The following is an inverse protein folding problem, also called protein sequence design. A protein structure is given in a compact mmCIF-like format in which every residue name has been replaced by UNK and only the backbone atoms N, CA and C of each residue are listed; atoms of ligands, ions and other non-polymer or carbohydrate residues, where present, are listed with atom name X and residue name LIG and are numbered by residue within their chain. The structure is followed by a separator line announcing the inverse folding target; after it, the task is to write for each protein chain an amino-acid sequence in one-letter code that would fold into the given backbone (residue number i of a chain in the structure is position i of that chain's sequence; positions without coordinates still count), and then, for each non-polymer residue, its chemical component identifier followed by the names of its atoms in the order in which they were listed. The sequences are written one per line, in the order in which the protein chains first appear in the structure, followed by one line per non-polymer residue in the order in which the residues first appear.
data_IF_650118700421
#
_entry.id   IF_650118700421
#
_cell.length_a   1.000
_cell.length_b   1.000
_cell.length_c   1.000
_cell.angle_alpha   90.00
_cell.angle_beta   90.00
_cell.angle_gamma   90.00
#
_symmetry.space_group_name_H-M   'P 1'
#
loop_
_entity.id
_entity.type
_entity.pdbx_description
1 polymer ?
#
# COMPACT_ATOMS: atom_id res chain seq x y z
N UNK A 1 45.27 -12.24 21.83
CA UNK A 1 44.87 -13.28 20.32
C UNK A 1 43.35 -13.16 20.88
N UNK A 2 42.85 -12.75 19.29
CA UNK A 2 41.40 -12.35 19.02
C UNK A 2 40.44 -13.64 19.11
N UNK A 3 38.63 -13.71 18.90
CA UNK A 3 38.01 -14.66 19.30
C UNK A 3 38.25 -15.05 17.47
N UNK A 4 38.50 -14.56 16.65
CA UNK A 4 39.29 -14.58 15.51
C UNK A 4 40.23 -15.65 15.24
N UNK A 5 41.21 -15.32 16.00
CA UNK A 5 42.64 -15.91 15.74
C UNK A 5 42.05 -17.14 16.50
N UNK A 6 42.04 -17.21 17.54
CA UNK A 6 41.46 -18.40 18.44
C UNK A 6 40.85 -19.34 17.78
N UNK A 7 39.67 -18.98 16.89
CA UNK A 7 39.30 -20.23 15.99
C UNK A 7 39.63 -20.55 14.91
N UNK A 8 40.40 -20.07 14.38
CA UNK A 8 42.06 -19.98 13.28
C UNK A 8 42.83 -21.18 14.08
N UNK A 9 43.31 -20.61 15.02
CA UNK A 9 44.73 -21.74 15.63
C UNK A 9 43.51 -22.93 16.11
N UNK A 10 42.57 -23.00 16.82
CA UNK A 10 42.16 -24.16 16.61
C UNK A 10 41.59 -24.96 15.79
N UNK A 11 40.97 -24.59 14.65
CA UNK A 11 40.77 -25.59 13.12
C UNK A 11 41.50 -25.86 12.46
N UNK A 12 43.03 -24.98 12.67
CA UNK A 12 44.56 -25.38 11.71
C UNK A 12 45.01 -26.59 12.68
N UNK A 13 45.44 -26.98 13.73
CA UNK A 13 45.23 -27.83 15.25
C UNK A 13 44.35 -28.74 15.10
N UNK A 14 43.57 -29.02 14.77
CA UNK A 14 42.26 -29.73 14.49
C UNK A 14 42.40 -30.48 13.04
N UNK A 15 43.01 -29.60 12.09
CA UNK A 15 43.44 -30.38 10.86
C UNK A 15 44.70 -31.24 11.26
N UNK A 16 45.91 -30.54 11.99
CA UNK A 16 46.64 -31.63 11.86
C UNK A 16 46.32 -32.49 12.80
N UNK A 17 45.36 -32.66 13.81
CA UNK A 17 45.17 -34.22 14.35
C UNK A 17 44.08 -34.62 13.47
N UNK A 18 43.50 -34.29 12.49
CA UNK A 18 42.30 -34.92 12.05
C UNK A 18 40.73 -34.83 12.57
N UNK A 19 40.36 -33.27 11.32
CA UNK A 19 39.44 -32.76 11.89
C UNK A 19 37.95 -33.14 12.63
N UNK A 20 37.78 -34.00 12.00
CA UNK A 20 36.55 -35.10 11.81
C UNK A 20 36.50 -35.55 13.15
N UNK A 21 37.60 -35.45 13.93
CA UNK A 21 37.46 -36.26 15.30
C UNK A 21 36.84 -34.93 16.54
N UNK A 22 37.05 -34.01 15.91
CA UNK A 22 36.60 -32.73 17.08
C UNK A 22 34.79 -32.05 16.64
N UNK A 23 34.74 -31.56 18.02
CA UNK A 23 33.47 -30.97 17.64
C UNK A 23 33.11 -29.73 17.57
N UNK A 24 32.37 -28.98 16.24
CA UNK A 24 32.56 -27.94 16.22
C UNK A 24 32.56 -26.84 16.65
N UNK A 25 31.64 -27.29 18.03
CA UNK A 25 31.63 -26.19 19.18
C UNK A 25 32.99 -25.99 20.16
N UNK A 26 34.25 -26.85 20.24
CA UNK A 26 34.86 -26.37 20.33
C UNK A 26 36.11 -25.70 19.93
N UNK A 27 35.35 -24.77 18.52
CA UNK A 27 36.53 -23.76 17.76
C UNK A 27 35.87 -22.33 18.43
N UNK A 28 34.57 -22.31 19.19
CA UNK A 28 34.30 -21.60 20.03
C UNK A 28 34.90 -20.72 20.86
N UNK A 29 35.61 -19.65 21.81
CA UNK A 29 36.21 -19.27 22.45
C UNK A 29 35.63 -19.48 23.72
N UNK A 30 34.33 -19.03 23.77
CA UNK A 30 33.40 -18.98 24.66
C UNK A 30 32.80 -20.09 25.28
N UNK A 31 33.36 -21.69 25.00
CA UNK A 31 33.08 -23.25 24.83
C UNK A 31 33.55 -23.13 26.29
N UNK A 32 32.38 -23.70 27.27
CA UNK A 32 32.47 -24.49 28.06
C UNK A 32 33.09 -25.79 28.20
N UNK A 33 34.28 -26.24 28.83
CA UNK A 33 34.75 -27.33 28.81
C UNK A 33 34.02 -28.06 30.03
N UNK A 34 34.17 -29.36 30.15
CA UNK A 34 34.15 -30.20 31.93
C UNK A 34 35.37 -30.80 31.57
N UNK A 35 35.77 -30.64 33.25
CA UNK A 35 37.07 -31.16 33.47
C UNK A 35 37.11 -33.01 32.75
N UNK A 36 38.08 -33.48 32.66
CA UNK A 36 37.56 -34.81 32.03
C UNK A 36 37.28 -35.94 33.53
N UNK A 37 36.39 -36.70 32.94
CA UNK A 37 35.69 -37.76 33.99
C UNK A 37 35.84 -39.09 33.24
N UNK A 38 36.20 -39.82 34.47
CA UNK A 38 35.89 -41.40 33.90
C UNK A 38 34.75 -42.27 34.95
N UNK A 39 33.68 -43.33 34.46
CA UNK A 39 32.82 -43.63 35.55
C UNK A 39 34.12 -44.40 36.78
N UNK A 40 33.62 -44.91 37.70
CA UNK A 40 34.16 -45.72 38.70
C UNK A 40 34.49 -46.88 38.60
N UNK A 41 34.24 -47.47 36.97
CA UNK A 41 34.86 -48.67 36.85
C UNK A 41 35.44 -48.36 35.51
N UNK A 42 36.28 -47.27 35.19
CA UNK A 42 36.88 -47.20 34.12
C UNK A 42 38.14 -47.03 34.19
N UNK A 43 38.94 -46.98 33.21
CA UNK A 43 40.38 -46.07 33.51
C UNK A 43 40.81 -45.02 32.93
N UNK A 44 41.40 -44.51 33.85
CA UNK A 44 42.04 -42.84 33.69
C UNK A 44 43.27 -42.80 33.05
N UNK A 45 43.42 -42.78 31.81
CA UNK A 45 44.82 -42.65 31.49
C UNK A 45 45.19 -41.11 30.97
N UNK A 46 46.40 -40.51 31.98
CA UNK A 46 46.75 -39.29 31.74
C UNK A 46 48.22 -39.56 31.43
N UNK A 47 49.11 -38.50 30.31
CA UNK A 47 50.07 -38.70 30.00
C UNK A 47 50.31 -36.82 29.82
N UNK A 48 51.64 -36.64 29.79
CA UNK A 48 51.92 -35.35 30.11
C UNK A 48 53.34 -35.71 29.25
N UNK A 49 54.33 -34.60 28.48
CA UNK A 49 54.58 -34.70 27.75
C UNK A 49 55.87 -33.12 27.84
N UNK A 50 56.97 -33.32 28.26
CA UNK A 50 57.91 -32.27 28.48
C UNK A 50 58.25 -31.54 26.79
N UNK A 51 57.10 -31.03 26.09
CA UNK A 51 56.71 -30.21 25.30
C UNK A 51 56.86 -28.80 25.25
N UNK A 52 57.28 -28.17 24.35
CA UNK A 52 56.98 -26.48 24.57
C UNK A 52 55.56 -26.22 24.04
N UNK A 53 54.92 -24.96 24.89
CA UNK A 53 54.40 -24.25 24.91
C UNK A 53 53.53 -23.88 23.48
N UNK A 54 52.71 -24.37 22.84
CA UNK A 54 51.88 -23.70 21.60
C UNK A 54 52.01 -22.29 21.44
N UNK A 55 52.76 -21.92 20.39
CA UNK A 55 52.69 -20.76 19.62
C UNK A 55 51.92 -20.24 18.73
N UNK A 56 50.68 -19.43 18.93
CA UNK A 56 49.65 -19.07 18.33
C UNK A 56 50.34 -18.19 16.96
N UNK A 57 51.21 -17.65 17.18
CA UNK A 57 51.45 -16.48 16.36
C UNK A 57 52.07 -17.33 14.81
N UNK A 58 53.46 -18.11 15.61
CA UNK A 58 53.97 -19.38 14.36
C UNK A 58 52.92 -19.85 13.56
N UNK A 59 51.47 -20.52 13.82
CA UNK A 59 50.98 -20.85 13.40
C UNK A 59 49.89 -19.92 12.20
N UNK A 60 49.57 -18.77 12.69
CA UNK A 60 49.12 -17.64 12.12
C UNK A 60 50.36 -17.41 11.11
N UNK A 61 50.79 -17.22 11.33
CA UNK A 61 52.40 -16.66 10.27
C UNK A 61 52.57 -17.70 9.23
N UNK A 62 52.04 -18.96 9.62
CA UNK A 62 52.60 -20.24 8.16
C UNK A 62 51.12 -20.14 7.80
N UNK A 63 49.70 -19.57 7.92
CA UNK A 63 48.69 -19.82 7.47
C UNK A 63 48.39 -18.81 7.42
N UNK A 64 49.16 -17.67 6.09
CA UNK A 64 48.49 -16.33 6.13
C UNK A 64 47.13 -15.88 5.92
N UNK A 65 46.33 -17.39 5.03
CA UNK A 65 44.75 -17.04 4.60
C UNK A 65 43.78 -17.31 5.83
N UNK A 66 44.69 -17.35 7.31
CA UNK A 66 43.37 -17.58 8.09
C UNK A 66 42.86 -16.25 7.96
N UNK A 67 42.83 -14.76 8.02
CA UNK A 67 41.93 -14.20 7.67
C UNK A 67 40.86 -13.97 6.93
N UNK A 68 40.90 -14.94 5.81
CA UNK A 68 40.03 -15.28 5.30
C UNK A 68 39.13 -16.44 6.06
N UNK A 69 37.58 -16.53 6.47
CA UNK A 69 37.22 -17.21 7.18
C UNK A 69 36.56 -18.36 6.38
N UNK A 70 36.66 -18.26 4.88
CA UNK A 70 35.97 -19.35 4.18
C UNK A 70 37.19 -20.32 4.10
N UNK A 71 38.41 -20.21 4.07
CA UNK A 71 39.28 -20.76 3.89
C UNK A 71 40.11 -21.71 5.04
N UNK A 72 39.45 -21.41 6.41
CA UNK A 72 39.76 -22.06 7.18
C UNK A 72 39.25 -23.71 7.34
N UNK A 73 40.09 -24.40 7.74
CA UNK A 73 39.73 -25.69 7.53
C UNK A 73 38.23 -26.28 8.66
N UNK A 74 37.31 -27.15 7.55
CA UNK A 74 36.20 -27.60 8.02
C UNK A 74 36.48 -28.85 7.93
N UNK A 75 35.24 -29.47 8.66
CA UNK A 75 35.30 -31.05 8.78
C UNK A 75 33.86 -31.49 7.60
N UNK A 76 33.94 -32.84 7.69
CA UNK A 76 33.27 -33.58 6.67
C UNK A 76 31.82 -33.17 6.80
N UNK A 77 31.38 -32.84 8.40
CA UNK A 77 30.13 -32.79 8.89
C UNK A 77 29.53 -31.69 8.98
N UNK A 78 30.70 -30.27 8.78
CA UNK A 78 30.10 -29.18 8.73
C UNK A 78 29.34 -28.75 6.93
N UNK A 79 30.52 -29.19 6.53
CA UNK A 79 30.58 -29.05 4.69
C UNK A 79 29.26 -30.30 4.43
N UNK A 80 28.76 -31.02 4.95
CA UNK A 80 27.11 -32.03 4.42
C UNK A 80 26.44 -31.13 5.20
N UNK A 81 26.30 -30.68 6.22
CA UNK A 81 25.23 -30.21 7.15
C UNK A 81 25.27 -28.53 6.64
N UNK A 82 26.24 -27.82 5.74
CA UNK A 82 25.63 -26.92 5.05
C UNK A 82 25.10 -27.13 3.68
N UNK A 83 25.54 -28.11 2.80
CA UNK A 83 25.00 -28.29 1.64
C UNK A 83 23.22 -29.19 1.77
N UNK A 84 23.22 -30.20 3.23
CA UNK A 84 21.73 -30.34 3.40
C UNK A 84 21.17 -29.20 4.10
N UNK A 85 21.33 -28.01 4.41
CA UNK A 85 20.74 -26.80 4.77
C UNK A 85 20.14 -26.04 3.84
N UNK A 86 21.34 -25.91 2.60
CA UNK A 86 21.23 -25.27 1.43
C UNK A 86 19.88 -25.79 0.49
N UNK A 87 20.33 -27.35 0.67
CA UNK A 87 18.75 -27.79 -0.41
C UNK A 87 17.46 -27.85 0.44
N UNK A 88 17.50 -27.50 1.51
CA UNK A 88 16.28 -27.60 2.25
C UNK A 88 15.38 -25.87 2.36
N UNK A 89 16.42 -25.08 2.14
CA UNK A 89 15.64 -23.62 2.47
C UNK A 89 14.48 -23.42 1.19
N UNK A 90 13.69 -23.01 1.17
CA UNK A 90 12.81 -22.70 0.90
C UNK A 90 13.01 -21.22 0.08
N UNK A 91 13.09 -21.12 -1.02
CA UNK A 91 13.06 -19.54 -2.16
C UNK A 91 12.59 -18.60 -1.08
N UNK A 92 13.60 -17.51 -1.06
CA UNK A 92 12.38 -16.43 0.05
C UNK A 92 11.37 -16.08 -0.62
N UNK A 93 12.10 -15.51 -2.29
CA UNK A 93 11.10 -14.98 -2.89
C UNK A 93 10.03 -15.87 -3.72
N UNK A 94 9.45 -16.78 -3.33
CA UNK A 94 8.77 -17.39 -3.35
C UNK A 94 7.62 -17.77 -1.90
N UNK A 95 8.10 -16.96 -1.20
CA UNK A 95 7.62 -17.10 0.28
C UNK A 95 6.21 -15.76 0.05
N UNK A 96 5.13 -16.48 0.64
CA UNK A 96 3.62 -15.53 1.14
C UNK A 96 4.07 -14.61 2.01
N UNK A 97 3.28 -13.83 2.23
CA UNK A 97 3.20 -12.65 2.88
C UNK A 97 4.39 -12.00 3.17
N UNK A 98 3.97 -11.18 4.34
CA UNK A 98 5.66 -10.08 4.54
C UNK A 98 6.66 -10.72 4.39
N UNK A 99 7.20 -11.45 4.92
CA UNK A 99 8.68 -12.05 4.49
C UNK A 99 8.64 -11.96 3.17
N UNK A 100 7.96 -12.83 2.41
CA UNK A 100 8.18 -12.79 0.29
C UNK A 100 8.45 -11.92 -0.04
N UNK A 101 7.43 -10.38 0.15
CA UNK A 101 7.10 -9.25 0.23
C UNK A 101 8.68 -8.57 0.15
N UNK A 102 9.14 -8.75 1.62
CA UNK A 102 10.21 -8.07 1.94
C UNK A 102 11.27 -8.19 1.37
N UNK A 103 11.71 -9.63 1.22
CA UNK A 103 12.99 -10.43 -0.01
C UNK A 103 12.80 -10.00 -1.54
N UNK A 104 11.32 -10.04 -1.61
CA UNK A 104 11.21 -9.44 -3.55
C UNK A 104 11.78 -7.70 -3.58
N UNK A 105 11.04 -6.80 -2.85
CA UNK A 105 11.53 -5.52 -2.58
C UNK A 105 12.76 -5.40 -2.45
N UNK A 106 13.46 -6.18 -1.77
CA UNK A 106 15.20 -5.50 -1.58
C UNK A 106 15.81 -6.88 -2.26
N UNK A 107 15.30 -7.57 -3.33
CA UNK A 107 16.28 -8.10 -3.91
C UNK A 107 17.28 -7.28 -5.23
N UNK A 108 18.11 -7.49 -5.47
CA UNK A 108 19.16 -8.74 -4.71
C UNK A 108 19.05 -8.43 -3.27
N UNK A 109 20.03 -9.30 -2.32
CA UNK A 109 20.02 -9.06 -0.87
C UNK A 109 20.95 -8.01 -0.68
N UNK A 110 21.73 -7.47 -0.93
CA UNK A 110 22.80 -6.83 -1.26
C UNK A 110 22.20 -5.23 -1.09
N UNK A 111 21.03 -4.86 -1.90
CA UNK A 111 20.06 -3.81 -1.38
C UNK A 111 19.30 -4.22 -0.07
N UNK A 112 19.45 -4.83 0.37
CA UNK A 112 19.12 -4.96 2.11
C UNK A 112 20.23 -4.58 3.13
N UNK A 113 21.17 -5.13 2.39
CA UNK A 113 22.27 -4.61 3.28
C UNK A 113 23.30 -3.43 3.30
N UNK A 114 22.66 -2.63 2.32
CA UNK A 114 23.05 -1.01 1.55
C UNK A 114 21.63 0.01 2.45
N UNK A 115 20.94 -0.80 2.64
CA UNK A 115 19.79 -0.05 2.90
C UNK A 115 19.45 -0.52 4.22
N UNK A 116 19.31 -0.80 5.13
CA UNK A 116 19.25 -1.10 6.10
C UNK A 116 20.66 -1.79 7.64
N UNK A 117 21.68 -2.17 6.66
CA UNK A 117 23.35 -2.53 7.66
C UNK A 117 24.10 -2.41 7.00
N UNK A 118 24.27 -0.63 6.40
CA UNK A 118 25.52 -0.23 5.75
C UNK A 118 26.41 0.37 7.15
N UNK A 119 25.73 0.18 8.44
CA UNK A 119 26.31 -0.14 9.77
C UNK A 119 27.16 -0.76 10.51
N UNK A 120 26.46 -2.00 9.49
CA UNK A 120 27.15 -3.38 9.97
C UNK A 120 28.02 -4.29 8.95
N UNK A 121 27.88 -4.07 7.53
CA UNK A 121 28.46 -4.53 6.50
C UNK A 121 28.93 -3.53 5.82
N UNK A 122 30.22 -3.74 5.09
CA UNK A 122 30.64 -2.69 3.67
C UNK A 122 30.63 -4.13 2.45
N UNK A 123 30.65 -3.57 1.60
CA UNK A 123 30.81 -4.34 0.32
C UNK A 123 32.46 -4.15 0.06
N UNK A 124 33.07 -5.09 -0.38
CA UNK A 124 34.26 -5.52 -1.03
C UNK A 124 34.47 -5.42 -2.20
N UNK A 125 35.76 -5.83 -3.00
CA UNK A 125 36.03 -5.18 -4.23
C UNK A 125 35.25 -6.30 -5.33
N UNK A 126 34.53 -7.95 -4.59
CA UNK A 126 33.97 -9.11 -4.93
C UNK A 126 32.46 -8.97 -4.61
N UNK A 127 32.18 -8.69 -5.51
CA UNK A 127 30.33 -8.81 -5.18
C UNK A 127 29.40 -9.55 -4.79
N UNK A 128 30.54 -10.96 -4.37
CA UNK A 128 29.51 -11.79 -3.76
C UNK A 128 30.36 -11.65 -2.11
N UNK A 129 31.11 -10.98 -1.99
CA UNK A 129 31.49 -10.46 -0.69
C UNK A 129 31.53 -9.21 0.24
N UNK A 130 31.21 -9.50 1.46
CA UNK A 130 31.54 -8.49 2.18
C UNK A 130 32.36 -8.46 3.24
N UNK A 131 32.54 -7.25 3.95
CA UNK A 131 33.55 -7.19 5.64
C UNK A 131 32.19 -6.83 6.71
N UNK A 132 32.51 -7.65 7.88
CA UNK A 132 31.54 -6.86 8.88
C UNK A 132 32.54 -6.17 9.28
N UNK A 133 32.07 -4.61 9.73
CA UNK A 133 32.82 -3.71 9.77
C UNK A 133 33.50 -3.65 11.67
N UNK A 134 32.48 -4.66 12.35
CA UNK A 134 33.22 -4.70 14.05
C UNK A 134 34.44 -5.86 13.98
N UNK A 135 34.46 -5.84 12.78
CA UNK A 135 35.80 -7.55 12.98
C UNK A 135 37.10 -7.16 11.91
N UNK A 136 38.06 -8.09 12.98
CA UNK A 136 39.42 -7.69 11.85
C UNK A 136 39.85 -8.47 11.09
N UNK A 137 39.32 -9.22 10.46
CA UNK A 137 39.09 -10.46 9.08
C UNK A 137 38.10 -9.52 7.98
N UNK A 138 39.01 -10.11 7.09
CA UNK A 138 38.58 -9.18 5.94
C UNK A 138 37.56 -10.16 5.32
N UNK A 139 36.17 -9.76 4.34
CA UNK A 139 35.13 -10.64 3.18
C UNK A 139 34.80 -11.53 3.63
N UNK A 140 34.18 -11.99 5.45
CA UNK A 140 33.60 -13.16 5.81
C UNK A 140 32.51 -13.46 5.85
N UNK A 141 31.24 -12.32 4.72
CA UNK A 141 30.64 -12.70 4.21
C UNK A 141 30.22 -12.79 3.24
N UNK A 142 29.40 -13.55 2.81
CA UNK A 142 29.29 -14.64 1.52
C UNK A 142 28.27 -14.32 1.25
N UNK A 143 27.54 -13.63 0.28
CA UNK A 143 26.12 -14.01 -0.74
C UNK A 143 25.70 -14.83 -1.65
N UNK A 144 25.39 -15.71 -1.22
CA UNK A 144 24.73 -16.85 -2.20
C UNK A 144 23.73 -16.66 -2.97
N UNK A 145 23.47 -17.03 -3.98
CA UNK A 145 22.34 -16.89 -5.22
C UNK A 145 21.84 -15.35 -4.95
N UNK A 146 22.12 -14.56 -4.84
CA UNK A 146 21.72 -13.23 -4.50
C UNK A 146 20.77 -13.17 -3.35
N UNK A 147 20.26 -13.78 -2.50
CA UNK A 147 19.18 -13.96 -2.17
C UNK A 147 19.44 -14.72 -0.55
N UNK A 148 20.62 -15.03 -0.09
CA UNK A 148 21.21 -14.94 1.03
C UNK A 148 22.67 -14.73 1.47
N UNK A 149 22.46 -14.55 2.77
CA UNK A 149 23.94 -14.08 3.56
C UNK A 149 24.22 -15.06 4.28
N UNK A 150 26.09 -15.48 4.23
CA UNK A 150 25.99 -16.22 5.18
C UNK A 150 26.95 -15.99 5.78
N UNK A 151 27.75 -15.74 7.17
CA UNK A 151 28.55 -14.97 7.95
C UNK A 151 29.66 -15.78 8.45
N UNK A 152 30.49 -16.09 8.62
CA UNK A 152 31.62 -16.31 9.26
C UNK A 152 32.58 -16.00 10.31
N UNK A 153 32.40 -14.85 10.50
CA UNK A 153 32.73 -13.82 11.25
C UNK A 153 31.93 -14.78 12.79
N UNK A 154 32.49 -14.85 13.68
CA UNK A 154 32.08 -15.34 15.14
C UNK A 154 31.44 -14.45 16.35
N UNK A 155 31.76 -12.99 15.99
CA UNK A 155 30.77 -11.99 16.44
C UNK A 155 29.88 -11.46 15.83
N UNK A 156 29.93 -12.08 14.60
CA UNK A 156 28.27 -12.03 13.98
C UNK A 156 27.00 -12.51 14.58
N UNK A 157 25.77 -12.13 14.84
CA UNK A 157 24.74 -12.26 15.70
C UNK A 157 24.37 -13.88 14.35
N UNK A 158 25.15 -13.17 13.08
CA UNK A 158 24.26 -14.38 12.11
C UNK A 158 25.24 -15.46 12.01
N UNK A 159 25.98 -15.29 12.65
CA UNK A 159 27.59 -16.25 12.67
C UNK A 159 27.32 -17.88 11.92
N UNK A 160 27.62 -18.28 10.97
CA UNK A 160 26.86 -20.27 10.70
C UNK A 160 25.40 -19.90 10.13
N UNK A 161 24.98 -18.63 10.15
CA UNK A 161 22.89 -18.81 9.73
C UNK A 161 23.21 -18.44 8.15
N UNK A 162 22.49 -19.39 7.46
CA UNK A 162 21.77 -18.65 6.10
C UNK A 162 20.79 -18.22 6.07
N UNK A 163 21.22 -17.02 6.11
CA UNK A 163 20.25 -15.44 6.30
C UNK A 163 19.35 -15.01 5.12
N UNK A 164 18.01 -15.18 4.84
CA UNK A 164 17.48 -14.19 3.57
C UNK A 164 17.28 -12.65 3.95
N UNK A 165 17.05 -11.54 3.10
CA UNK A 165 17.32 -10.32 3.25
C UNK A 165 15.86 -9.87 4.71
N UNK A 166 15.38 -10.56 4.96
CA UNK A 166 14.56 -10.45 6.22
C UNK A 166 15.00 -11.00 7.09
N UNK A 167 15.48 -12.11 7.60
CA UNK A 167 16.32 -12.33 8.57
C UNK A 167 17.03 -11.75 9.01
N UNK A 168 18.28 -11.54 7.64
CA UNK A 168 19.60 -10.96 8.47
C UNK A 168 19.09 -9.47 8.79
N UNK A 169 17.98 -8.70 8.51
CA UNK A 169 17.82 -7.51 9.06
C UNK A 169 16.85 -7.94 10.15
N UNK A 170 16.29 -8.57 10.59
CA UNK A 170 15.87 -8.82 11.76
C UNK A 170 16.74 -9.24 13.07
N UNK A 171 17.60 -10.25 12.92
CA UNK A 171 18.63 -10.49 13.55
C UNK A 171 19.56 -9.49 13.85
N UNK A 172 19.98 -8.19 13.16
CA UNK A 172 20.48 -7.39 13.90
C UNK A 172 19.85 -6.04 13.94
N UNK A 173 18.54 -5.68 13.89
CA UNK A 173 17.70 -4.67 13.97
C UNK A 173 17.01 -5.22 15.61
N UNK A 174 16.17 -6.15 15.49
CA UNK A 174 15.67 -6.71 16.63
C UNK A 174 16.49 -7.74 17.54
N UNK A 175 17.63 -8.62 17.26
CA UNK A 175 17.93 -9.92 17.60
C UNK A 175 18.50 -9.15 19.26
N UNK A 176 18.19 -8.49 20.03
CA UNK A 176 17.79 -8.49 21.32
C UNK A 176 16.34 -8.62 21.65
N UNK A 177 15.67 -8.78 21.34
CA UNK A 177 14.11 -9.26 21.18
C UNK A 177 14.08 -10.54 21.78
N UNK A 178 13.06 -11.55 22.09
CA UNK A 178 12.49 -12.83 22.37
C UNK A 178 12.27 -13.14 20.78
N UNK A 179 12.90 -14.34 20.24
CA UNK A 179 11.92 -14.55 19.27
C UNK A 179 10.78 -14.22 18.36
N UNK A 180 9.89 -14.43 18.83
CA UNK A 180 8.43 -13.81 18.96
C UNK A 180 8.27 -12.35 18.39
N UNK A 181 8.74 -12.07 19.10
CA UNK A 181 8.63 -10.13 19.34
C UNK A 181 9.38 -9.75 18.22
N UNK A 182 11.02 -10.41 18.50
CA UNK A 182 11.56 -10.08 16.84
C UNK A 182 11.14 -10.55 15.62
N UNK A 183 10.60 -11.17 15.41
CA UNK A 183 9.77 -11.43 14.29
C UNK A 183 8.33 -10.57 14.24
N UNK A 184 7.92 -9.99 15.40
CA UNK A 184 6.68 -9.26 15.10
C UNK A 184 7.53 -7.75 14.99
N UNK A 185 8.39 -7.26 15.62
CA UNK A 185 9.01 -5.94 15.20
C UNK A 185 9.20 -6.19 13.84
N UNK A 186 10.03 -6.83 13.48
CA UNK A 186 10.49 -7.00 11.67
C UNK A 186 9.32 -6.61 10.99
N UNK A 187 8.35 -8.03 11.09
CA UNK A 187 6.84 -7.67 10.06
C UNK A 187 6.61 -6.31 9.88
N UNK A 188 6.53 -5.38 11.49
CA UNK A 188 6.01 -4.09 11.50
C UNK A 188 6.42 -3.13 10.46
N UNK A 189 8.60 -3.35 10.85
CA UNK A 189 9.21 -2.54 9.88
C UNK A 189 9.21 -2.63 8.41
N UNK A 190 9.24 -4.02 8.72
CA UNK A 190 9.09 -4.87 6.75
C UNK A 190 7.58 -3.50 5.95
N UNK A 191 6.46 -3.61 6.76
CA UNK A 191 5.42 -2.85 6.35
C UNK A 191 5.24 -1.35 6.83
N UNK A 192 6.64 -0.99 7.11
CA UNK A 192 6.73 0.91 7.22
C UNK A 192 7.29 1.20 5.96
N UNK A 193 7.95 0.41 5.39
CA UNK A 193 9.01 0.55 3.97
C UNK A 193 7.90 0.89 2.72
N UNK A 194 8.28 2.33 2.19
CA UNK A 194 7.30 2.55 1.17
C UNK A 194 7.28 1.84 0.04
N UNK A 195 8.64 1.13 -0.45
CA UNK A 195 8.59 0.53 -1.29
C UNK A 195 7.81 -0.83 -1.39
N UNK A 196 7.96 -1.79 0.15
CA UNK A 196 6.99 -2.93 0.39
C UNK A 196 5.71 -2.25 0.27
N UNK A 197 5.24 -1.38 0.56
CA UNK A 197 3.63 -0.85 -0.02
C UNK A 197 3.45 -1.13 -1.22
N UNK A 198 4.43 -0.38 -2.15
CA UNK A 198 3.54 -0.13 -3.42
C UNK A 198 3.83 -1.47 -3.93
N UNK A 199 4.36 -2.38 -3.54
CA UNK A 199 4.94 -3.71 -4.26
C UNK A 199 3.61 -4.85 -3.57
N UNK A 200 3.14 -4.49 -2.62
CA UNK A 200 1.92 -4.51 -2.18
C UNK A 200 1.06 -4.72 -2.59
N UNK A 201 0.91 -3.50 -2.96
CA UNK A 201 -0.39 -3.29 -3.82
C UNK A 201 -0.10 -3.74 -5.32
N UNK A 202 1.06 -3.45 -6.07
CA UNK A 202 1.20 -4.44 -7.41
C UNK A 202 0.52 -5.27 -7.34
N UNK A 203 1.15 -6.40 -6.37
CA UNK A 203 0.93 -7.56 -6.80
C UNK A 203 -0.33 -7.98 -6.29
N UNK A 204 -1.73 -7.44 -5.44
CA UNK A 204 -2.31 -7.13 -5.19
C UNK A 204 -3.37 -7.40 -6.31
N UNK A 205 -3.17 -5.54 -7.12
CA UNK A 205 -3.86 -5.42 -8.65
C UNK A 205 -3.53 -6.42 -9.62
N UNK A 206 -2.24 -6.95 -9.71
CA UNK A 206 -2.09 -8.06 -10.55
C UNK A 206 -2.98 -9.51 -10.48
N UNK A 207 -3.19 -9.84 -9.21
CA UNK A 207 -3.86 -10.84 -9.06
C UNK A 207 -5.38 -10.50 -9.68
N UNK A 208 -5.97 -9.24 -9.52
CA UNK A 208 -7.02 -8.95 -9.98
C UNK A 208 -7.74 -8.84 -11.02
N UNK A 209 -6.66 -9.67 -12.36
CA UNK A 209 -6.72 -9.94 -13.54
C UNK A 209 -7.33 -7.95 -14.36
N UNK A 210 -6.99 -7.35 -13.53
CA UNK A 210 -6.83 -5.89 -14.89
C UNK A 210 -6.39 -5.18 -15.42
N UNK A 211 -6.81 -4.92 -16.85
CA UNK A 211 -5.44 -4.27 -17.70
C UNK A 211 -5.39 -3.41 -17.19
N UNK A 212 -4.19 -2.85 -16.42
CA UNK A 212 -3.63 -1.45 -15.73
C UNK A 212 -2.54 -1.09 -17.00
N UNK A 213 -2.59 -0.77 -18.01
CA UNK A 213 -2.08 0.05 -18.97
C UNK A 213 -1.86 1.45 -18.57
N UNK A 214 -1.45 1.94 -17.80
CA UNK A 214 -1.30 3.29 -17.35
C UNK A 214 -0.25 3.82 -16.11
N UNK A 215 0.83 4.88 -16.48
CA UNK A 215 1.34 5.59 -15.21
C UNK A 215 1.11 6.13 -14.68
N UNK A 216 -0.28 5.61 -13.76
CA UNK A 216 -1.04 5.97 -12.62
C UNK A 216 -0.37 6.41 -11.58
N UNK A 217 0.08 7.79 -10.99
CA UNK A 217 -0.01 8.31 -9.62
C UNK A 217 0.08 7.15 -8.84
N UNK A 218 0.35 6.29 -8.20
CA UNK A 218 0.63 5.18 -7.59
C UNK A 218 1.13 5.39 -5.63
N UNK A 219 1.75 6.75 -5.80
CA UNK A 219 1.81 7.77 -4.48
C UNK A 219 1.13 7.32 -3.04
N UNK A 220 -0.42 7.58 -3.58
CA UNK A 220 -1.46 7.52 -2.30
C UNK A 220 -1.42 6.25 -1.76
N UNK A 221 -1.01 4.69 -2.78
CA UNK A 221 -1.40 3.60 -2.05
C UNK A 221 0.15 3.09 -0.78
N UNK A 222 0.64 4.23 -0.68
CA UNK A 222 1.66 4.38 0.40
C UNK A 222 1.74 4.86 1.56
N UNK A 223 -0.07 5.09 1.99
CA UNK A 223 -1.17 5.76 2.71
C UNK A 223 -1.30 4.63 3.67
N UNK A 224 -1.94 3.40 2.71
CA UNK A 224 -2.63 2.37 3.50
C UNK A 224 -2.23 1.67 4.04
N UNK A 225 -2.51 1.43 5.49
CA UNK A 225 -2.80 0.68 7.01
C UNK A 225 -3.04 -0.27 6.49
N UNK A 226 -1.99 -1.65 6.94
CA UNK A 226 -2.11 -2.56 7.10
C UNK A 226 -2.31 -3.55 8.56
N UNK A 227 -3.36 -4.72 8.19
CA UNK A 227 -3.11 -5.79 9.36
C UNK A 227 -2.17 -5.86 10.40
N UNK A 228 -1.53 -6.32 11.36
CA UNK A 228 -0.48 -6.49 11.69
C UNK A 228 0.40 -8.18 11.48
N UNK A 229 1.29 -8.07 11.17
CA UNK A 229 2.16 -9.17 9.87
C UNK A 229 1.06 -9.40 9.03
N UNK A 230 0.98 -8.64 8.43
CA UNK A 230 0.06 -9.29 7.18
C UNK A 230 0.42 -7.75 6.21
N UNK A 231 -0.22 -8.92 4.78
CA UNK A 231 -0.54 -7.95 3.75
C UNK A 231 -1.38 -7.41 3.16
N UNK A 232 -2.51 -7.98 4.09
CA UNK A 232 -3.93 -7.90 3.61
C UNK A 232 -4.28 -5.96 4.95
N UNK A 233 -4.89 -5.38 3.50
CA UNK A 233 -5.19 -3.60 4.38
C UNK A 233 -6.62 -4.22 5.52
N UNK A 234 -5.94 -3.30 6.43
CA UNK A 234 -6.57 -3.26 7.22
C UNK A 234 -8.34 -2.47 7.54
N UNK A 235 -9.26 -3.07 7.86
CA UNK A 235 -10.84 -2.83 7.59
C UNK A 235 -10.76 -1.86 8.37
N UNK A 236 -10.75 -0.38 7.69
CA UNK A 236 -11.25 1.05 8.47
C UNK A 236 -11.62 1.56 7.74
N UNK A 237 -12.18 2.60 8.02
CA UNK A 237 -12.57 4.17 7.10
C UNK A 237 -11.19 4.72 6.29
N UNK A 238 -10.54 5.24 7.23
CA UNK A 238 -9.07 5.18 6.18
C UNK A 238 -8.78 4.72 5.15
N UNK A 239 -8.40 3.39 4.82
CA UNK A 239 -8.39 2.64 3.35
C UNK A 239 -9.34 2.91 2.74
N UNK A 240 -10.56 2.93 3.23
CA UNK A 240 -11.59 2.51 2.12
C UNK A 240 -11.60 3.98 1.66
N UNK A 241 -11.66 5.04 2.01
CA UNK A 241 -11.99 6.07 1.55
C UNK A 241 -10.56 6.91 0.97
N UNK A 242 -9.68 6.48 1.22
CA UNK A 242 -8.78 6.51 0.33
C UNK A 242 -8.30 5.81 -1.22
N UNK A 243 -9.13 4.36 -0.68
CA UNK A 243 -9.71 3.73 -2.35
C UNK A 243 -10.68 4.70 -3.19
N UNK A 244 -11.77 5.07 -2.56
CA UNK A 244 -12.58 5.99 -2.93
C UNK A 244 -12.08 7.39 -3.37
N UNK A 245 -10.84 7.62 -2.79
CA UNK A 245 -10.98 9.29 -3.34
C UNK A 245 -9.84 9.30 -4.18
N UNK A 246 -9.27 8.35 -4.26
CA UNK A 246 -8.00 8.17 -5.34
C UNK A 246 -7.90 7.19 -6.50
N UNK A 247 -8.46 6.06 -6.92
CA UNK A 247 -8.70 4.95 -7.54
C UNK A 247 -9.29 5.61 -9.04
N UNK A 248 -8.87 6.02 -10.09
CA UNK A 248 -9.62 6.48 -11.10
C UNK A 248 -10.66 5.91 -11.66
N UNK A 249 -10.79 4.72 -11.65
CA UNK A 249 -12.56 4.04 -12.00
C UNK A 249 -13.28 4.75 -11.27
N UNK A 250 -13.14 4.80 -9.78
CA UNK A 250 -14.34 5.31 -9.04
C UNK A 250 -14.73 6.85 -8.71
N UNK A 251 -13.91 7.47 -9.48
CA UNK A 251 -14.18 9.14 -9.47
C UNK A 251 -14.95 9.92 -10.21
N UNK A 252 -16.02 9.03 -10.61
CA UNK A 252 -17.41 9.77 -11.21
C UNK A 252 -18.58 9.27 -10.22
N UNK A 253 -18.37 8.89 -9.23
CA UNK A 253 -19.36 9.07 -7.86
C UNK A 253 -19.31 10.26 -7.39
N UNK A 254 -20.27 10.60 -7.43
CA UNK A 254 -20.43 12.26 -7.12
C UNK A 254 -22.36 12.55 -6.16
N UNK A 255 -22.13 13.72 -5.82
CA UNK A 255 -22.95 13.89 -5.41
C UNK A 255 -24.21 14.75 -5.83
N UNK A 256 -25.38 14.60 -6.24
CA UNK A 256 -26.05 15.73 -7.32
C UNK A 256 -26.82 17.07 -6.17
N UNK A 257 -26.26 18.13 -5.67
CA UNK A 257 -27.19 18.95 -4.87
C UNK A 257 -28.47 19.25 -5.38
N UNK A 258 -29.15 19.12 -6.49
CA UNK A 258 -30.45 19.42 -7.16
C UNK A 258 -31.47 18.15 -6.88
N UNK A 259 -30.70 16.84 -6.70
CA UNK A 259 -31.31 16.18 -6.64
C UNK A 259 -31.46 15.33 -5.34
N UNK A 260 -30.41 16.38 -4.50
CA UNK A 260 -30.08 15.68 -2.99
C UNK A 260 -30.06 14.23 -3.15
N UNK A 261 -28.95 13.54 -4.19
CA UNK A 261 -29.40 11.95 -4.39
C UNK A 261 -27.23 12.03 -4.70
N UNK A 262 -27.04 10.59 -4.57
CA UNK A 262 -25.67 10.44 -5.63
C UNK A 262 -26.14 9.58 -6.88
N UNK A 263 -24.73 9.69 -7.77
CA UNK A 263 -25.42 10.19 -9.01
C UNK A 263 -23.75 9.82 -9.96
N UNK A 264 -23.74 8.73 -10.86
CA UNK A 264 -22.68 8.98 -11.47
C UNK A 264 -22.43 10.35 -13.25
N UNK A 265 -21.35 10.03 -12.80
CA UNK A 265 -21.12 11.65 -13.76
C UNK A 265 -20.07 10.63 -14.66
N UNK A 266 -19.95 9.72 -14.97
CA UNK A 266 -18.78 9.02 -16.38
C UNK A 266 -19.19 7.44 -16.03
N UNK A 267 -18.09 6.88 -16.79
CA UNK A 267 -17.57 5.75 -16.68
C UNK A 267 -17.82 5.00 -15.21
N UNK A 268 -18.24 3.88 -15.13
CA UNK A 268 -17.13 3.34 -13.89
C UNK A 268 -17.22 1.53 -14.01
N UNK A 269 -16.51 0.90 -13.72
CA UNK A 269 -15.86 -0.73 -13.86
C UNK A 269 -16.86 -1.64 -14.24
N UNK A 270 -18.08 -1.36 -14.04
CA UNK A 270 -19.41 -2.23 -13.68
C UNK A 270 -20.18 -1.49 -15.01
N UNK A 271 -21.45 -2.28 -15.15
CA UNK A 271 -22.90 -2.05 -16.30
C UNK A 271 -23.52 -0.74 -15.22
N UNK A 272 -23.62 0.33 -15.68
CA UNK A 272 -24.72 1.46 -15.14
C UNK A 272 -25.57 2.04 -16.48
N UNK A 273 -26.61 1.28 -16.48
CA UNK A 273 -27.81 2.07 -17.72
C UNK A 273 -28.24 3.26 -17.34
N UNK A 274 -28.08 3.65 -15.82
CA UNK A 274 -28.95 5.40 -15.14
C UNK A 274 -27.73 5.92 -14.65
N UNK A 275 -28.15 7.56 -14.93
CA UNK A 275 -27.13 8.15 -14.22
C UNK A 275 -26.90 8.27 -12.44
N UNK A 276 -28.46 8.02 -12.20
CA UNK A 276 -28.73 7.58 -10.92
C UNK A 276 -28.48 6.58 -10.14
N UNK A 277 -27.83 6.69 -9.00
CA UNK A 277 -26.97 5.39 -7.94
C UNK A 277 -28.05 4.84 -7.61
N UNK A 278 -27.89 3.57 -7.72
CA UNK A 278 -29.21 2.84 -6.88
C UNK A 278 -28.52 1.51 -5.91
N UNK A 279 -29.24 0.86 -5.86
CA UNK A 279 -29.10 -0.19 -4.49
C UNK A 279 -27.81 -1.30 -4.83
N UNK A 280 -28.67 -1.56 -6.40
CA UNK A 280 -27.08 -2.67 -7.50
C UNK A 280 -25.53 -1.39 -7.60
N UNK A 281 -25.63 -0.42 -7.58
CA UNK A 281 -24.56 0.13 -7.70
C UNK A 281 -23.53 -0.18 -6.21
N UNK A 282 -24.05 0.03 -4.89
CA UNK A 282 -23.80 -0.24 -4.04
C UNK A 282 -23.05 -1.90 -3.93
N UNK A 283 -23.46 -2.58 -4.11
CA UNK A 283 -22.81 -4.12 -4.31
C UNK A 283 -21.76 -4.48 -5.40
N UNK A 284 -22.25 -3.55 -6.29
CA UNK A 284 -21.26 -3.76 -7.52
C UNK A 284 -19.92 -2.91 -7.15
N UNK A 285 -19.96 -1.75 -5.79
CA UNK A 285 -19.05 -1.23 -5.52
C UNK A 285 -18.36 -2.34 -4.95
N UNK A 286 -19.12 -2.36 -3.79
CA UNK A 286 -18.77 -3.57 -3.04
C UNK A 286 -17.99 -4.65 -3.75
N UNK A 287 -17.99 -5.48 -4.60
CA UNK A 287 -17.36 -6.32 -5.13
C UNK A 287 -16.21 -6.04 -6.25
N UNK A 288 -16.05 -4.83 -6.36
CA UNK A 288 -15.13 -4.40 -7.10
C UNK A 288 -14.28 -4.09 -5.91
N UNK A 289 -14.41 -3.15 -5.23
CA UNK A 289 -13.51 -2.95 -4.01
C UNK A 289 -12.76 -4.44 -3.29
N UNK A 290 -13.78 -5.48 -3.07
CA UNK A 290 -13.17 -6.75 -2.53
C UNK A 290 -11.98 -7.27 -3.42
N UNK A 291 -12.53 -7.54 -4.95
CA UNK A 291 -11.72 -7.99 -5.57
C UNK A 291 -10.11 -7.53 -5.86
N UNK A 292 -10.26 -6.35 -5.24
CA UNK A 292 -9.02 -5.28 -5.67
C UNK A 292 -8.02 -5.13 -4.51
N UNK A 293 -8.73 -4.56 -3.56
CA UNK A 293 -8.36 -4.17 -2.25
C UNK A 293 -8.37 -4.96 -1.30
N UNK A 294 -9.45 -6.08 -1.22
CA UNK A 294 -10.12 -6.38 -0.25
C UNK A 294 -11.05 -6.23 0.39
N UNK A 295 -11.83 -6.91 1.49
CA UNK A 295 -13.13 -6.88 2.47
C UNK A 295 -13.01 -5.78 3.49
N UNK A 296 -13.82 -4.98 3.37
CA UNK A 296 -14.38 -3.63 4.10
C UNK A 296 -15.67 -3.81 4.62
N UNK A 297 -16.07 -3.45 5.82
CA UNK A 297 -17.28 -3.85 6.84
C UNK A 297 -18.58 -2.98 5.72
N UNK A 298 -19.64 -3.00 5.43
CA UNK A 298 -20.71 -2.56 4.83
C UNK A 298 -20.63 -1.13 5.82
N UNK A 299 -20.48 -1.01 7.06
CA UNK A 299 -20.86 0.49 7.31
C UNK A 299 -19.84 1.30 6.89
N UNK A 300 -18.56 0.72 6.66
CA UNK A 300 -17.46 1.63 6.48
C UNK A 300 -17.41 1.96 5.05
N UNK A 301 -17.60 1.09 4.34
CA UNK A 301 -19.01 1.24 2.56
C UNK A 301 -19.33 2.66 2.56
N UNK A 302 -20.74 2.65 3.68
CA UNK A 302 -21.69 3.73 3.67
C UNK A 302 -20.93 4.85 3.82
N UNK A 303 -20.34 4.62 4.79
CA UNK A 303 -19.89 5.93 5.64
C UNK A 303 -19.02 6.69 4.40
N UNK A 304 -17.66 6.01 3.59
CA UNK A 304 -16.51 6.52 2.39
C UNK A 304 -17.18 6.82 1.44
N UNK A 305 -18.44 6.00 1.14
CA UNK A 305 -18.80 6.47 0.10
C UNK A 305 -20.06 7.48 0.02
N UNK A 306 -20.72 7.79 0.45
CA UNK A 306 -21.57 9.02 0.95
C UNK A 306 -20.51 10.25 1.71
N UNK A 307 -19.61 10.20 2.24
CA UNK A 307 -18.54 10.76 2.78
C UNK A 307 -17.79 11.83 1.20
N UNK A 308 -17.49 10.70 0.41
CA UNK A 308 -16.58 10.92 -1.16
C UNK A 308 -17.49 11.67 -2.39
N UNK A 309 -18.51 11.06 -2.23
CA UNK A 309 -19.38 11.47 -3.09
C UNK A 309 -20.11 13.09 -2.78
N UNK A 310 -20.07 13.35 -1.44
CA UNK A 310 -20.39 15.04 -0.86
C UNK A 310 -19.11 15.70 -0.88
N UNK A 311 -17.77 15.06 -0.43
CA UNK A 311 -16.50 16.10 -1.29
C UNK A 311 -16.74 16.32 -3.05
N UNK A 312 -17.26 15.28 -3.64
CA UNK A 312 -17.13 15.69 -4.99
C UNK A 312 -18.82 16.49 -5.26
N UNK A 313 -19.43 16.97 -4.25
CA UNK A 313 -20.70 17.73 -4.63
C UNK A 313 -20.80 18.43 -5.68
N UNK A 314 -21.54 18.53 -6.74
CA UNK A 314 -22.03 19.16 -7.49
C UNK A 314 -23.18 19.82 -7.81
N UNK A 315 -24.13 20.91 -8.67
CA UNK A 315 -24.99 21.38 -9.13
C UNK A 315 -25.15 21.79 -10.06
N UNK A 316 -25.70 20.62 -10.78
CA UNK A 316 -25.92 20.71 -12.51
C UNK A 316 -26.13 22.11 -13.12
N UNK A 317 -26.95 22.88 -12.10
CA UNK A 317 -27.88 24.07 -12.96
C UNK A 317 -26.41 24.72 -12.87
N UNK A 318 -25.72 24.95 -11.79
CA UNK A 318 -24.87 25.91 -11.83
C UNK A 318 -23.82 25.87 -12.19
N UNK A 319 -23.31 24.31 -12.69
CA UNK A 319 -22.46 24.04 -13.68
C UNK A 319 -23.21 24.75 -14.94
N UNK A 320 -23.46 24.50 -15.22
CA UNK A 320 -24.31 24.74 -16.71
C UNK A 320 -24.12 26.80 -16.60
N UNK A 321 -24.77 27.14 -15.83
CA UNK A 321 -24.50 28.56 -15.77
C UNK A 321 -23.81 28.90 -15.73
N UNK A 322 -22.38 28.38 -15.17
CA UNK A 322 -21.11 29.12 -15.32
C UNK A 322 -20.08 28.59 -16.77
N UNK A 323 -21.20 27.47 -17.34
CA UNK A 323 -20.23 26.98 -18.38
C UNK A 323 -20.64 28.26 -19.64
N UNK A 324 -21.61 29.06 -19.22
CA UNK A 324 -22.04 29.71 -20.44
C UNK A 324 -20.91 30.92 -21.06
N UNK A 325 -21.32 31.22 -22.42
CA UNK A 325 -20.34 31.96 -22.82
C UNK A 325 -20.36 33.54 -22.15
N UNK A 326 -19.43 34.16 -22.33
CA UNK A 326 -20.29 35.74 -22.16
C UNK A 326 -20.70 36.34 -22.60
N UNK A 327 -21.43 36.95 -22.36
CA UNK A 327 -22.78 37.88 -22.42
C UNK A 327 -22.21 38.90 -23.92
N UNK A 328 -22.58 38.66 -25.03
CA UNK A 328 -22.82 39.34 -25.76
C UNK A 328 -22.87 40.93 -25.74
N UNK A 329 -23.73 41.65 -24.73
CA UNK A 329 -23.73 43.04 -24.47
C UNK A 329 -25.27 43.37 -25.31
N UNK A 330 -26.34 42.01 -25.61
CA UNK A 330 -27.52 42.22 -26.16
C UNK A 330 -28.89 42.01 -24.71
N UNK A 331 -29.47 43.61 -24.73
CA UNK A 331 -30.14 42.52 -23.52
C UNK A 331 -31.63 42.15 -24.23
N UNK A 332 -31.96 40.63 -23.92
CA UNK A 332 -33.06 40.14 -24.02
C UNK A 332 -33.95 39.42 -23.22
N UNK A 333 -33.31 39.64 -21.76
CA UNK A 333 -34.26 39.25 -20.80
C UNK A 333 -35.49 39.81 -20.53
N UNK A 334 -35.44 40.87 -21.14
CA UNK A 334 -36.80 41.78 -20.58
C UNK A 334 -38.25 41.54 -21.77
N UNK A 335 -37.45 41.44 -23.02
CA UNK A 335 -38.48 41.47 -24.10
C UNK A 335 -38.75 39.83 -24.46
N UNK A 336 -38.17 38.77 -23.61
CA UNK A 336 -38.41 37.68 -24.14
C UNK A 336 -39.99 37.17 -24.41
N UNK A 337 -40.93 37.69 -23.51
CA UNK A 337 -42.02 37.38 -23.54
C UNK A 337 -42.89 37.86 -24.85
N UNK A 338 -42.64 39.03 -25.09
CA UNK A 338 -42.88 39.90 -26.31
C UNK A 338 -42.40 39.24 -27.33
N UNK A 339 -41.06 39.03 -27.50
CA UNK A 339 -40.40 38.59 -29.02
C UNK A 339 -40.81 37.03 -28.92
N UNK A 340 -41.19 35.97 -28.13
CA UNK A 340 -41.62 35.14 -28.39
C UNK A 340 -43.06 34.21 -28.27
N UNK A 341 -43.23 35.43 -27.37
CA UNK A 341 -45.67 34.79 -27.25
C UNK A 341 -45.96 35.62 -28.06
N UNK A 342 -45.19 37.21 -28.45
CA UNK A 342 -46.33 38.12 -28.89
C UNK A 342 -47.34 38.81 -27.11
N UNK A 343 -46.47 38.80 -26.51
CA UNK A 343 -46.76 39.75 -25.34
C UNK A 343 -47.28 41.45 -25.66
N UNK A 344 -48.21 41.80 -25.23
CA UNK A 344 -47.94 43.37 -25.05
C UNK A 344 -46.97 44.66 -24.65
N UNK A 345 -46.03 44.72 -25.41
CA UNK A 345 -44.77 45.63 -25.19
C UNK A 345 -44.95 46.41 -24.06
N UNK A 346 -45.49 46.80 -22.79
CA UNK A 346 -45.26 47.42 -22.00
C UNK A 346 -44.52 47.28 -20.81
N UNK A 347 -43.97 48.05 -19.23
CA UNK A 347 -43.24 48.74 -18.70
C UNK A 347 -43.62 47.08 -17.62
N UNK A 348 -45.21 47.05 -17.05
CA UNK A 348 -45.90 45.30 -16.59
C UNK A 348 -44.71 44.47 -17.31
N UNK A 349 -45.00 44.06 -18.51
CA UNK A 349 -44.84 42.86 -19.02
C UNK A 349 -43.04 42.40 -19.25
N UNK A 350 -42.53 43.76 -19.24
CA UNK A 350 -40.93 43.94 -19.12
C UNK A 350 -40.41 43.49 -17.95
N UNK A 351 -40.93 43.86 -16.86
CA UNK A 351 -40.64 44.07 -15.26
C UNK A 351 -40.83 42.71 -14.37
N UNK A 352 -41.99 41.74 -14.84
CA UNK A 352 -42.72 40.36 -14.89
C UNK A 352 -41.76 39.72 -15.47
N UNK A 353 -41.03 39.77 -16.89
CA UNK A 353 -40.06 39.05 -17.30
C UNK A 353 -39.21 39.22 -16.52
N UNK A 354 -38.17 40.22 -16.46
CA UNK A 354 -37.03 40.39 -15.93
C UNK A 354 -36.74 39.69 -14.36
N UNK A 355 -38.08 40.35 -13.56
CA UNK A 355 -38.22 39.43 -11.96
C UNK A 355 -38.21 38.61 -11.85
N UNK A 356 -39.02 37.43 -12.74
CA UNK A 356 -39.34 36.14 -13.07
C UNK A 356 -37.82 35.42 -13.25
N UNK A 357 -37.08 35.78 -14.39
CA UNK A 357 -35.91 35.26 -15.07
C UNK A 357 -34.76 35.41 -14.31
N UNK A 358 -34.88 36.19 -13.43
CA UNK A 358 -33.76 37.12 -12.23
C UNK A 358 -33.84 36.08 -11.25
N UNK A 359 -35.20 35.82 -10.52
CA UNK A 359 -35.74 35.23 -9.32
C UNK A 359 -35.02 33.40 -10.02
N UNK A 360 -35.24 33.12 -10.41
CA UNK A 360 -34.92 31.60 -10.98
C UNK A 360 -33.42 31.43 -11.14
N UNK A 361 -32.53 32.24 -11.45
CA UNK A 361 -31.16 32.44 -11.09
C UNK A 361 -30.70 32.19 -9.89
N UNK A 362 -31.47 33.23 -9.24
CA UNK A 362 -30.90 34.07 -8.14
C UNK A 362 -31.46 32.45 -6.94
N UNK A 363 -32.15 31.84 -7.36
CA UNK A 363 -32.42 30.83 -6.49
C UNK A 363 -31.84 29.64 -6.21
N UNK A 364 -30.90 29.55 -7.60
CA UNK A 364 -30.13 28.68 -7.96
C UNK A 364 -28.70 28.36 -7.13
N UNK A 365 -28.58 30.35 -6.92
CA UNK A 365 -27.37 30.65 -6.40
C UNK A 365 -27.60 30.49 -4.87
N UNK A 366 -28.48 30.91 -4.68
CA UNK A 366 -29.16 31.15 -3.10
C UNK A 366 -29.87 30.21 -2.69
N UNK A 367 -30.04 28.74 -2.52
CA UNK A 367 -30.60 28.31 -2.08
C UNK A 367 -31.71 29.00 -0.90
N UNK A 368 -33.07 28.97 -0.79
CA UNK A 368 -33.89 29.13 0.38
C UNK A 368 -34.24 30.72 0.07
N UNK A 369 -33.69 31.70 -1.20
CA UNK A 369 -34.19 32.70 -1.07
C UNK A 369 -35.37 33.08 -1.38
N UNK A 370 -36.47 34.05 -0.60
CA UNK A 370 -37.98 34.05 -0.92
C UNK A 370 -38.30 34.80 -2.25
N UNK A 371 -39.51 33.90 -2.93
CA UNK A 371 -40.16 34.65 -4.27
C UNK A 371 -41.41 34.23 -4.04
N UNK A 372 -41.91 35.11 -3.54
CA UNK A 372 -43.65 34.69 -3.01
C UNK A 372 -44.86 34.91 -4.70
N UNK A 373 -44.08 34.91 -5.47
CA UNK A 373 -44.82 35.26 -6.99
C UNK A 373 -45.14 33.92 -8.08
N UNK A 374 -45.86 33.77 -8.41
CA UNK A 374 -45.92 32.71 -9.64
C UNK A 374 -46.16 33.42 -10.77
N UNK A 375 -45.19 33.16 -11.72
CA UNK A 375 -45.67 33.65 -13.21
C UNK A 375 -47.07 33.02 -14.09
N UNK A 376 -47.87 33.48 -13.99
CA UNK A 376 -49.23 32.76 -15.35
C UNK A 376 -49.01 33.49 -16.83
N UNK A 377 -48.95 32.36 -17.95
CA UNK A 377 -48.96 32.81 -19.16
C UNK A 377 -50.78 32.57 -19.46
N UNK A 378 -51.50 33.52 -19.77
CA UNK A 378 -52.64 33.14 -20.28
C UNK A 378 -52.45 33.66 -21.54
N UNK A 379 -53.18 32.77 -22.85
CA UNK A 379 -53.10 33.45 -24.30
C UNK A 379 -53.72 31.90 -24.68
N UNK A 380 -53.97 31.84 -26.27
CA UNK A 380 -54.72 31.24 -26.98
C UNK A 380 -53.66 29.66 -27.06
N UNK A 381 -54.44 28.61 -27.44
CA UNK A 381 -53.44 27.84 -27.59
C UNK A 381 -52.83 27.74 -28.71
N UNK A 382 -51.23 26.95 -28.56
CA UNK A 382 -50.11 26.65 -29.73
C UNK A 382 -49.54 27.51 -30.07
N UNK A 383 -49.49 29.16 -29.07
CA UNK A 383 -48.53 29.88 -29.43
C UNK A 383 -47.29 29.65 -28.65
N UNK A 384 -47.26 28.62 -28.00
CA UNK A 384 -45.60 28.38 -27.93
C UNK A 384 -45.29 28.19 -25.97
N UNK A 385 -46.64 29.16 -25.36
CA UNK A 385 -46.04 28.96 -23.95
C UNK A 385 -45.39 27.68 -23.10
N UNK A 386 -45.84 26.46 -23.16
CA UNK A 386 -44.84 25.67 -23.09
C UNK A 386 -43.16 25.05 -23.59
N UNK A 387 -43.46 25.60 -25.11
CA UNK A 387 -42.31 25.20 -25.57
C UNK A 387 -41.20 26.42 -24.67
N UNK A 388 -41.57 27.71 -24.65
CA UNK A 388 -40.86 28.69 -24.25
C UNK A 388 -39.72 28.04 -22.60
N UNK A 389 -41.05 27.62 -22.59
CA UNK A 389 -40.35 27.09 -20.86
C UNK A 389 -39.71 25.83 -20.60
N UNK A 390 -39.82 24.80 -21.58
CA UNK A 390 -38.75 23.60 -22.13
C UNK A 390 -37.82 24.12 -22.50
N UNK A 391 -37.61 25.33 -23.26
CA UNK A 391 -36.11 25.46 -24.10
C UNK A 391 -35.68 26.26 -22.81
N UNK A 392 -35.51 26.77 -21.99
CA UNK A 392 -35.23 27.80 -21.34
C UNK A 392 -34.84 26.88 -19.81
N UNK A 393 -35.45 25.70 -19.69
CA UNK A 393 -35.22 24.46 -18.33
C UNK A 393 -34.32 23.46 -18.97
N UNK A 394 -34.17 23.26 -20.39
CA UNK A 394 -33.82 22.15 -20.90
C UNK A 394 -33.99 21.01 -20.27
N UNK A 395 -32.68 20.20 -20.37
CA UNK A 395 -33.22 18.83 -19.59
C UNK A 395 -33.64 18.48 -18.10
N UNK A 396 -33.83 19.72 -17.27
CA UNK A 396 -35.04 20.06 -16.03
C UNK A 396 -36.08 20.46 -16.12
N UNK A 397 -36.97 20.60 -17.78
CA UNK A 397 -38.16 20.20 -17.27
C UNK A 397 -38.96 19.49 -17.22
N UNK A 398 -39.94 19.73 -16.30
CA UNK A 398 -41.04 18.55 -15.84
C UNK A 398 -42.30 19.68 -16.23
N UNK A 399 -43.49 19.02 -16.91
CA UNK A 399 -44.89 19.25 -17.32
C UNK A 399 -45.65 18.08 -16.40
N UNK A 400 -45.62 17.30 -15.22
CA UNK A 400 -45.80 16.39 -14.07
C UNK A 400 -46.44 17.13 -12.93
N UNK A 401 -46.72 18.88 -12.94
CA UNK A 401 -47.35 19.23 -11.73
C UNK A 401 -48.62 19.23 -11.53
N UNK A 402 -48.85 18.40 -10.64
CA UNK A 402 -50.11 18.03 -10.40
C UNK A 402 -50.93 18.68 -8.94
N UNK A 403 -51.91 19.84 -9.26
CA UNK A 403 -52.46 21.15 -8.74
C UNK A 403 -53.39 20.40 -7.93
N UNK A 404 -53.31 19.51 -7.48
CA UNK A 404 -54.37 18.38 -6.62
C UNK A 404 -53.27 17.91 -5.15
N UNK A 405 -52.11 18.43 -5.42
CA UNK A 405 -51.03 17.81 -4.09
C UNK A 405 -51.05 19.47 -3.05
N UNK A 406 -51.94 19.20 -1.97
CA UNK A 406 -51.46 20.72 -0.84
C UNK A 406 -49.95 21.30 -1.32
N UNK A 407 -50.15 22.77 -1.45
CA UNK A 407 -49.06 23.14 -1.18
C UNK A 407 -47.88 22.80 -0.36
N UNK A 408 -47.71 21.92 0.76
CA UNK A 408 -46.56 21.63 1.88
C UNK A 408 -45.66 20.61 0.68
N UNK A 409 -46.32 19.92 -0.23
CA UNK A 409 -45.40 19.03 -0.98
C UNK A 409 -44.72 19.68 -2.58
N UNK A 410 -44.90 21.02 -2.49
CA UNK A 410 -44.14 21.20 -3.74
C UNK A 410 -42.62 21.69 -4.01
N UNK A 411 -42.20 21.39 -2.60
CA UNK A 411 -40.68 22.10 -1.97
C UNK A 411 -39.30 21.03 -1.69
N UNK A 412 -40.53 20.38 -1.81
CA UNK A 412 -39.58 18.69 -1.84
C UNK A 412 -39.32 17.80 -2.86
N UNK A 413 -39.01 17.30 -3.83
CA UNK A 413 -38.60 15.82 -4.69
C UNK A 413 -38.52 15.13 -3.83
N UNK A 414 -39.85 14.45 -2.96
CA UNK A 414 -39.49 13.33 -2.53
C UNK A 414 -39.11 12.64 -3.09
N UNK A 415 -37.63 11.31 -2.75
CA UNK A 415 -37.08 10.24 -3.58
C UNK A 415 -38.21 9.09 -3.93
N UNK A 416 -39.44 9.29 -3.39
CA UNK A 416 -40.44 8.32 -4.12
C UNK A 416 -40.75 8.58 -5.17
N UNK A 417 -40.91 8.99 -6.13
CA UNK A 417 -41.27 9.40 -7.29
C UNK A 417 -40.47 9.25 -8.40
N UNK A 418 -39.05 8.81 -8.51
CA UNK A 418 -37.93 8.66 -8.99
C UNK A 418 -38.01 6.83 -9.32
N UNK A 419 -38.99 6.60 -8.93
CA UNK A 419 -39.16 4.53 -8.57
C UNK A 419 -40.06 4.15 -9.67
N UNK A 420 -41.09 5.47 -10.23
CA UNK A 420 -42.29 4.65 -10.85
C UNK A 420 -41.76 4.62 -12.11
#
# INVERSE_FOLDING_TARGET
MTPEEFVAVSRYLAQMLGIDYFDECSYQPNQLMYWPSTPANGSFVYKETDGGWLDPDAILTKHPEWTDPTRLPTSSRESKANTTAQQKVQDPLTKEGVVGLFNRTYYPISKALETFLSDVYEPTDNENRWHLIASSSMAGVEIKEDKFVYSHHAKDPAYLKLCNAFDIVRIHRFGDLDEKASYKAMCEFAMQQDEVKLLAASERMADAETDFSGSEDTDWQKRFQYEPRSTVLKNNLHNITLILQNDPQLQNIVFNQQLDGMEIKGDVPWKHPSKYWRDADDAQLISYVDSHYGTFSQRNYQIAVTKVADDRSYHPIREYLAALPEWDGVPRVDALLIDYLGAEDNSYVRAVTRKTLCAAVRRVQEPGVKFDTMLVLNGPQGIGKSTLISRLAGEWFSDSLNLSLSLIHISEPTRQEAIS
#
